data_IF_361626158928
#
_entry.id   IF_361626158928
#
_cell.length_a   1.000
_cell.length_b   1.000
_cell.length_c   1.000
_cell.angle_alpha   90.00
_cell.angle_beta   90.00
_cell.angle_gamma   90.00
#
_symmetry.space_group_name_H-M   'P 1'
#
loop_
_entity.id
_entity.type
_entity.pdbx_description
1 polymer ?
#
# COMPACT_ATOMS: atom_id res chain seq x y z
N UNK A 1 -19.88 -22.91 6.71
CA UNK A 1 -18.63 -22.63 7.40
C UNK A 1 -18.17 -21.59 7.46
N UNK A 2 -17.58 -20.96 8.99
CA UNK A 2 -16.70 -19.54 8.67
C UNK A 2 -15.28 -20.37 8.02
N UNK A 3 -14.79 -19.40 7.48
CA UNK A 3 -13.88 -19.63 6.37
C UNK A 3 -12.29 -19.45 7.42
N UNK A 4 -11.65 -20.15 7.73
CA UNK A 4 -10.42 -20.09 8.33
C UNK A 4 -9.26 -19.25 7.71
N UNK A 5 -8.78 -18.46 8.13
CA UNK A 5 -7.10 -17.49 8.24
C UNK A 5 -6.53 -18.56 7.49
N UNK A 6 -6.08 -19.46 8.32
CA UNK A 6 -4.80 -20.87 7.69
C UNK A 6 -5.18 -21.38 6.51
N UNK A 7 -6.58 -21.49 5.94
CA UNK A 7 -7.08 -22.05 4.86
C UNK A 7 -6.37 -21.52 3.72
N UNK A 8 -5.43 -19.90 3.66
CA UNK A 8 -5.13 -19.36 2.67
C UNK A 8 -3.65 -19.33 3.17
N UNK A 9 -2.84 -20.43 3.84
CA UNK A 9 -1.56 -20.58 3.80
C UNK A 9 -1.27 -21.48 3.10
N UNK A 10 0.35 -21.16 2.71
CA UNK A 10 0.67 -21.94 1.76
C UNK A 10 2.71 -21.65 1.95
N UNK A 11 3.57 -22.65 2.20
CA UNK A 11 4.96 -22.75 2.35
C UNK A 11 5.51 -21.84 1.43
N UNK A 12 6.10 -20.10 1.90
CA UNK A 12 6.74 -19.40 0.72
C UNK A 12 8.22 -19.63 1.60
N UNK A 13 9.31 -19.91 0.94
CA UNK A 13 10.56 -19.86 0.67
C UNK A 13 11.06 -18.40 1.00
N UNK A 14 12.03 -18.06 2.28
CA UNK A 14 12.36 -16.60 2.44
C UNK A 14 13.01 -15.82 1.18
N UNK A 15 14.18 -16.59 0.09
CA UNK A 15 14.54 -16.58 -0.79
C UNK A 15 13.46 -15.93 -1.77
N UNK A 16 12.33 -16.57 -2.22
CA UNK A 16 11.22 -15.57 -3.11
C UNK A 16 10.64 -14.85 -2.75
N UNK A 17 11.49 -14.11 -2.23
CA UNK A 17 10.92 -12.69 -1.83
C UNK A 17 11.94 -11.58 -1.89
N UNK A 18 11.42 -11.06 -3.59
CA UNK A 18 12.12 -10.32 -3.89
C UNK A 18 12.75 -8.95 -3.09
N UNK A 19 13.75 -8.74 -3.25
CA UNK A 19 14.60 -7.50 -2.64
C UNK A 19 14.74 -6.34 -3.58
N UNK A 20 14.92 -6.48 -4.79
CA UNK A 20 15.07 -5.71 -5.86
C UNK A 20 14.31 -5.63 -7.12
N UNK A 21 13.63 -4.61 -7.75
CA UNK A 21 13.29 -4.76 -9.17
C UNK A 21 13.86 -5.04 -10.01
N UNK A 22 12.93 -6.24 -10.90
CA UNK A 22 13.86 -6.61 -12.34
C UNK A 22 14.07 -5.18 -13.43
N UNK A 23 15.13 -5.22 -14.50
CA UNK A 23 15.04 -3.70 -15.15
C UNK A 23 15.59 -4.78 -16.83
N UNK A 24 14.39 -4.63 -17.74
CA UNK A 24 13.47 -3.42 -17.50
C UNK A 24 12.68 -4.32 -16.59
N UNK A 25 11.91 -3.47 -16.53
CA UNK A 25 10.40 -3.68 -15.19
C UNK A 25 9.10 -4.74 -15.88
N UNK A 26 9.37 -4.63 -17.83
CA UNK A 26 8.38 -5.49 -18.07
C UNK A 26 8.82 -7.12 -18.18
N UNK A 27 10.29 -6.99 -18.07
CA UNK A 27 11.11 -8.42 -18.24
C UNK A 27 10.85 -9.15 -16.78
N UNK A 28 9.87 -8.56 -15.83
CA UNK A 28 9.44 -9.90 -14.72
C UNK A 28 8.48 -10.74 -15.59
N UNK A 29 8.77 -12.11 -15.09
CA UNK A 29 7.57 -13.28 -15.10
C UNK A 29 5.91 -12.59 -15.08
N UNK A 30 5.18 -13.35 -16.04
CA UNK A 30 3.60 -13.24 -15.86
C UNK A 30 3.16 -14.58 -15.72
N UNK A 31 2.50 -15.21 -14.69
CA UNK A 31 1.61 -16.03 -14.57
C UNK A 31 0.29 -15.96 -14.81
N UNK A 32 -0.11 -16.38 -16.13
CA UNK A 32 -1.71 -16.19 -16.72
C UNK A 32 -2.84 -17.26 -16.03
N UNK A 33 -3.61 -17.21 -15.65
CA UNK A 33 -4.74 -17.73 -15.07
C UNK A 33 -6.06 -17.81 -16.10
N UNK A 34 -6.57 -19.13 -16.60
CA UNK A 34 -7.53 -19.08 -17.05
C UNK A 34 -8.83 -19.97 -15.90
N UNK A 35 -9.28 -18.39 -15.31
CA UNK A 35 -10.27 -19.32 -14.55
C UNK A 35 -11.47 -20.50 -15.57
N UNK A 36 -11.58 -20.46 -16.67
CA UNK A 36 -12.95 -21.43 -16.72
C UNK A 36 -11.98 -22.58 -17.31
N UNK A 37 -10.79 -22.62 -18.15
CA UNK A 37 -10.42 -23.77 -18.50
C UNK A 37 -9.31 -24.45 -17.28
N UNK A 38 -8.89 -23.91 -16.07
CA UNK A 38 -8.15 -23.83 -14.89
C UNK A 38 -6.45 -23.97 -15.51
N UNK A 39 -6.26 -23.77 -17.03
CA UNK A 39 -4.96 -23.61 -16.95
C UNK A 39 -4.30 -22.41 -17.24
N UNK A 40 -2.68 -22.74 -16.73
CA UNK A 40 -1.52 -22.03 -16.03
C UNK A 40 -0.72 -21.47 -17.05
N UNK A 41 -0.29 -20.45 -17.92
CA UNK A 41 0.53 -20.09 -18.94
C UNK A 41 1.43 -19.42 -18.10
N UNK A 42 2.85 -19.77 -18.50
CA UNK A 42 4.20 -19.03 -18.43
C UNK A 42 4.80 -18.03 -19.17
N UNK A 43 4.69 -16.51 -19.32
CA UNK A 43 5.04 -15.59 -19.66
C UNK A 43 5.50 -14.82 -19.25
N UNK A 44 6.02 -13.57 -19.89
CA UNK A 44 7.49 -12.13 -19.21
C UNK A 44 5.96 -11.10 -19.54
N UNK A 45 5.92 -9.94 -18.80
CA UNK A 45 4.89 -9.27 -18.44
C UNK A 45 5.08 -8.34 -19.70
N UNK A 46 6.10 -8.05 -20.71
CA UNK A 46 6.04 -7.91 -21.87
C UNK A 46 4.95 -8.43 -22.89
N UNK A 47 4.68 -9.55 -22.69
CA UNK A 47 3.81 -10.48 -23.08
C UNK A 47 2.34 -10.01 -22.71
N UNK A 48 2.03 -9.23 -21.49
CA UNK A 48 0.79 -8.97 -21.51
C UNK A 48 -0.14 -8.14 -22.37
N UNK A 49 0.39 -8.02 -23.83
CA UNK A 49 -0.54 -7.43 -24.98
C UNK A 49 -1.14 -8.62 -25.52
N UNK A 50 -1.04 -9.53 -24.97
CA UNK A 50 -1.05 -11.26 -26.36
C UNK A 50 -2.55 -11.52 -25.18
N UNK A 51 -2.90 -11.10 -24.10
CA UNK A 51 -3.87 -11.78 -23.01
C UNK A 51 -5.03 -10.30 -23.05
N UNK A 52 -4.61 -9.15 -23.85
CA UNK A 52 -5.70 -8.41 -23.81
C UNK A 52 -6.05 -8.44 -25.27
N UNK A 53 -7.30 -7.47 -25.81
CA UNK A 53 -7.87 -7.73 -26.51
C UNK A 53 -8.58 -5.94 -26.80
N UNK A 54 -8.72 -5.72 -28.16
CA UNK A 54 -9.13 -4.12 -28.42
C UNK A 54 -10.49 -3.57 -27.51
N UNK A 55 -10.46 -2.41 -27.09
CA UNK A 55 -11.63 -2.58 -26.46
C UNK A 55 -11.94 -2.37 -25.16
N UNK A 56 -10.34 -3.26 -24.45
CA UNK A 56 -10.53 -3.59 -23.02
C UNK A 56 -10.53 -1.99 -22.22
N UNK A 57 -10.28 -2.08 -21.14
CA UNK A 57 -10.06 -0.81 -20.08
C UNK A 57 -9.31 -1.39 -19.46
N UNK A 58 -7.75 -1.03 -19.34
CA UNK A 58 -7.01 -1.09 -17.74
C UNK A 58 -7.45 0.35 -16.97
N UNK A 59 -7.90 0.19 -15.73
CA UNK A 59 -7.88 0.90 -14.83
C UNK A 59 -6.71 0.47 -13.72
N UNK A 60 -5.96 1.46 -13.54
CA UNK A 60 -4.86 1.57 -12.28
C UNK A 60 -4.68 2.22 -11.44
N UNK A 61 -3.90 2.17 -10.04
CA UNK A 61 -4.21 3.53 -9.15
C UNK A 61 -3.17 4.62 -9.21
N UNK A 62 -3.10 5.71 -9.48
CA UNK A 62 -2.61 6.58 -9.58
C UNK A 62 -1.45 7.36 -8.42
N UNK A 63 -1.56 6.68 -7.36
CA UNK A 63 -1.66 7.43 -6.15
C UNK A 63 -0.02 7.38 -6.11
N UNK A 64 0.88 8.56 -5.93
CA UNK A 64 2.03 8.91 -5.93
C UNK A 64 2.38 8.91 -3.92
N UNK A 65 3.62 8.02 -3.84
CA UNK A 65 4.27 7.54 -2.53
C UNK A 65 5.48 8.82 -2.76
N UNK A 66 4.87 9.19 -1.05
CA UNK A 66 5.93 10.40 -0.36
C UNK A 66 6.95 9.94 0.34
N UNK A 67 7.66 10.47 0.91
CA UNK A 67 9.29 10.20 1.79
C UNK A 67 8.58 10.27 3.12
N UNK A 68 7.42 9.27 3.66
CA UNK A 68 6.57 9.26 4.73
C UNK A 68 7.45 9.17 5.95
N UNK A 69 8.93 8.60 5.81
CA UNK A 69 9.67 8.15 7.20
C UNK A 69 10.33 9.27 7.55
N UNK A 70 10.03 9.96 8.66
CA UNK A 70 10.79 10.91 9.39
C UNK A 70 11.86 10.44 10.99
N UNK A 71 12.56 11.25 11.20
CA UNK A 71 13.16 10.89 12.60
C UNK A 71 12.73 12.58 13.08
N UNK A 72 12.56 12.12 14.73
CA UNK A 72 12.22 13.21 15.54
C UNK A 72 12.88 12.86 16.70
N UNK A 73 13.19 14.31 17.75
CA UNK A 73 13.46 13.67 18.71
C UNK A 73 12.69 14.80 19.85
N UNK A 74 12.33 14.16 21.43
CA UNK A 74 11.63 15.03 22.35
C UNK A 74 11.69 16.67 22.16
N UNK A 75 11.07 17.33 21.81
CA UNK A 75 11.26 19.01 22.29
C UNK A 75 11.54 19.19 23.61
N UNK A 76 12.70 19.49 24.20
CA UNK A 76 12.77 19.72 25.91
C UNK A 76 11.72 20.89 26.12
N UNK A 77 10.80 21.43 25.46
CA UNK A 77 9.99 22.59 26.36
C UNK A 77 9.23 21.97 27.74
N UNK A 78 10.22 21.77 28.78
CA UNK A 78 9.31 22.42 29.82
C UNK A 78 8.63 24.07 29.79
N UNK A 79 7.90 24.40 29.30
CA UNK A 79 6.93 25.47 29.76
C UNK A 79 7.17 25.40 31.04
N UNK A 80 8.13 26.55 32.10
CA UNK A 80 7.74 26.96 32.60
C UNK A 80 6.65 28.18 33.03
N UNK A 81 5.48 27.51 33.15
CA UNK A 81 3.82 27.48 33.92
C UNK A 81 4.31 28.45 35.34
N UNK A 82 4.43 29.28 35.76
CA UNK A 82 4.34 30.29 37.00
C UNK A 82 5.34 30.79 37.43
N UNK A 83 5.32 32.35 37.32
CA UNK A 83 6.45 32.82 37.39
C UNK A 83 6.24 33.36 39.40
N UNK A 84 7.06 32.78 40.33
CA UNK A 84 7.46 33.44 41.33
C UNK A 84 9.59 33.46 40.98
N UNK A 85 9.37 35.20 40.94
CA UNK A 85 11.01 35.49 41.52
C UNK A 85 11.23 35.42 43.12
N UNK A 86 12.35 34.30 43.41
CA UNK A 86 12.86 34.84 44.60
C UNK A 86 14.44 34.81 44.16
N UNK A 87 15.02 35.97 44.62
CA UNK A 87 16.61 36.00 44.70
C UNK A 87 16.79 35.75 46.09
N UNK A 88 17.75 34.78 45.87
CA UNK A 88 19.25 34.56 46.65
C UNK A 88 20.66 33.86 45.81
N UNK A 89 21.59 34.64 45.95
CA UNK A 89 22.46 34.38 45.35
C UNK A 89 23.22 33.33 46.30
N UNK A 90 23.37 31.83 45.49
CA UNK A 90 24.79 31.53 46.42
C UNK A 90 25.68 30.70 45.13
N UNK A 91 26.70 31.23 45.07
CA UNK A 91 28.02 31.05 44.45
C UNK A 91 28.41 29.42 44.86
N UNK A 92 28.15 28.48 44.41
CA UNK A 92 29.22 26.93 44.24
C UNK A 92 29.13 27.02 42.66
N UNK A 93 30.21 26.69 42.53
CA UNK A 93 30.89 26.22 41.18
C UNK A 93 30.94 24.54 41.28
N UNK A 94 29.68 24.22 40.77
CA UNK A 94 30.01 22.87 40.07
C UNK A 94 30.18 22.47 38.93
N UNK A 95 31.63 21.88 38.95
CA UNK A 95 31.70 20.90 37.47
C UNK A 95 30.83 20.02 36.53
N UNK A 96 30.65 21.05 36.09
CA UNK A 96 29.70 20.43 34.71
C UNK A 96 30.60 18.87 34.00
N UNK A 97 29.73 18.39 34.57
CA UNK A 97 30.21 16.61 33.59
C UNK A 97 29.60 16.54 32.44
N UNK A 98 30.23 16.27 31.45
CA UNK A 98 29.13 16.38 30.14
C UNK A 98 28.29 15.68 30.46
N UNK A 99 26.46 15.87 30.50
CA UNK A 99 25.67 15.26 30.54
C UNK A 99 25.42 14.26 28.78
N UNK A 100 26.01 13.19 28.72
CA UNK A 100 25.69 12.45 27.49
C UNK A 100 24.02 12.53 27.42
N UNK A 101 23.30 13.43 27.46
CA UNK A 101 22.23 13.29 26.58
C UNK A 101 21.71 12.94 25.20
N UNK A 102 21.91 11.56 24.86
CA UNK A 102 21.53 10.76 24.03
C UNK A 102 20.05 11.76 23.77
N UNK A 103 20.20 12.27 22.76
CA UNK A 103 18.38 13.21 22.69
C UNK A 103 17.53 11.77 22.31
N UNK A 104 16.73 11.12 22.92
CA UNK A 104 15.69 10.26 22.39
C UNK A 104 15.05 10.39 20.80
N UNK A 105 15.67 9.19 19.82
CA UNK A 105 15.06 9.46 18.98
C UNK A 105 13.95 8.46 18.49
N UNK A 106 12.73 9.30 17.75
CA UNK A 106 11.65 8.61 17.01
C UNK A 106 11.63 8.24 16.08
N UNK A 107 11.48 7.57 15.21
CA UNK A 107 10.91 6.95 13.88
C UNK A 107 9.56 7.78 13.93
N UNK A 108 8.93 8.23 12.92
CA UNK A 108 7.80 8.96 12.68
C UNK A 108 7.75 8.51 11.27
N UNK A 109 6.30 7.81 11.28
CA UNK A 109 5.95 7.51 9.70
C UNK A 109 4.71 7.39 9.33
N UNK A 110 4.31 9.09 8.71
CA UNK A 110 2.93 9.89 8.14
C UNK A 110 2.36 8.46 7.63
N UNK A 111 0.86 9.01 7.31
CA UNK A 111 0.16 7.87 7.06
C UNK A 111 -0.79 8.81 6.08
N UNK A 112 -1.34 9.73 6.41
CA UNK A 112 -2.34 10.59 5.79
C UNK A 112 -3.14 11.80 6.48
N UNK A 113 -3.28 12.83 6.22
CA UNK A 113 -3.99 14.08 6.94
C UNK A 113 -5.29 13.34 7.23
N UNK A 114 -5.50 13.85 8.62
CA UNK A 114 -7.11 13.89 8.92
C UNK A 114 -7.47 14.84 9.95
N UNK A 115 -8.60 15.91 9.59
CA UNK A 115 -9.47 16.37 10.12
C UNK A 115 -8.19 17.44 10.64
N UNK A 116 -7.47 18.01 10.16
CA UNK A 116 -6.48 19.17 10.44
C UNK A 116 -5.06 18.80 10.81
N UNK A 117 -4.79 17.24 11.14
CA UNK A 117 -4.06 16.73 11.88
C UNK A 117 -3.02 15.93 10.55
N UNK A 118 -2.10 15.28 11.22
CA UNK A 118 -1.39 13.82 10.08
C UNK A 118 -1.71 12.49 11.43
N UNK A 119 -2.67 11.73 10.75
CA UNK A 119 -2.10 10.11 10.79
C UNK A 119 -0.84 9.73 11.35
N UNK A 120 -0.34 9.25 11.99
CA UNK A 120 1.49 8.26 11.91
C UNK A 120 1.16 7.94 12.85
N UNK A 121 2.13 6.88 12.62
CA UNK A 121 2.94 5.74 13.70
C UNK A 121 4.19 6.40 13.98
N UNK A 122 4.51 6.46 15.69
CA UNK A 122 5.80 6.15 16.07
C UNK A 122 6.11 5.12 16.90
N UNK A 123 8.25 5.51 16.81
CA UNK A 123 8.41 4.32 17.00
C UNK A 123 9.40 4.93 18.18
N UNK A 124 9.49 4.28 19.22
CA UNK A 124 9.33 3.83 20.33
C UNK A 124 7.84 4.47 20.65
N UNK A 125 6.55 4.14 19.96
CA UNK A 125 5.35 4.93 20.53
C UNK A 125 4.71 5.03 21.99
N UNK A 126 4.99 4.02 22.63
CA UNK A 126 4.82 4.07 24.15
C UNK A 126 5.55 5.10 25.14
N UNK A 127 6.65 5.57 24.46
CA UNK A 127 7.26 6.21 25.13
C UNK A 127 6.67 7.43 25.36
N UNK A 128 5.77 8.15 24.16
CA UNK A 128 5.46 9.52 24.07
C UNK A 128 3.74 9.45 24.60
N UNK A 129 3.71 10.42 24.88
CA UNK A 129 2.81 11.02 25.73
C UNK A 129 1.85 12.29 25.28
N UNK A 130 0.73 12.37 25.00
CA UNK A 130 -0.60 13.26 24.39
C UNK A 130 0.02 14.88 24.93
N UNK A 131 0.48 15.37 24.20
CA UNK A 131 1.09 16.85 24.63
C UNK A 131 2.68 17.13 24.50
N UNK A 132 2.79 15.95 23.83
CA UNK A 132 4.72 15.91 23.72
C UNK A 132 4.94 16.90 22.61
N UNK A 133 5.93 17.51 22.35
CA UNK A 133 6.25 18.33 21.66
C UNK A 133 7.31 17.54 20.60
N UNK A 134 7.35 16.94 19.20
CA UNK A 134 8.46 16.40 18.93
C UNK A 134 9.36 17.36 17.40
N UNK A 135 9.94 17.55 17.72
CA UNK A 135 11.28 18.24 16.85
C UNK A 135 12.01 17.57 15.08
N UNK A 136 11.61 18.29 14.52
CA UNK A 136 12.41 17.42 13.28
C UNK A 136 13.63 18.01 12.71
N UNK A 137 13.99 18.01 11.46
CA UNK A 137 14.81 18.80 11.09
C UNK A 137 14.49 20.06 10.74
N UNK A 138 15.12 21.46 9.87
CA UNK A 138 14.55 22.64 9.86
C UNK A 138 13.85 23.11 11.14
N UNK A 139 13.90 22.79 12.22
CA UNK A 139 13.03 23.12 13.55
C UNK A 139 12.00 23.01 13.04
N UNK A 140 11.39 21.98 12.17
CA UNK A 140 10.03 21.52 12.19
C UNK A 140 9.16 21.15 13.43
N UNK A 141 8.49 21.32 14.09
CA UNK A 141 8.00 20.65 15.31
C UNK A 141 6.61 20.08 14.72
N UNK A 142 5.62 18.73 15.39
CA UNK A 142 5.03 18.72 15.69
C UNK A 142 4.30 17.98 17.12
N UNK A 143 3.08 18.59 17.28
CA UNK A 143 2.33 18.79 18.93
C UNK A 143 1.78 16.89 18.57
N UNK A 144 2.05 15.93 19.98
CA UNK A 144 1.54 14.80 19.44
C UNK A 144 -0.38 15.28 20.35
N UNK A 145 -1.10 15.04 19.62
CA UNK A 145 -2.40 15.74 19.93
C UNK A 145 -3.47 14.31 20.35
N UNK A 146 -3.17 13.41 19.96
CA UNK A 146 -3.95 11.87 19.93
C UNK A 146 -3.64 10.62 20.11
N UNK A 147 -3.54 9.20 20.53
CA UNK A 147 -3.30 8.32 20.63
C UNK A 147 -3.95 7.51 20.41
N UNK A 148 -4.20 6.95 19.29
CA UNK A 148 -5.96 5.88 19.04
C UNK A 148 -5.18 4.60 19.48
N UNK A 149 -6.32 3.91 19.16
CA UNK A 149 -6.69 2.25 20.31
C UNK A 149 -5.68 1.13 18.99
N UNK A 150 -5.52 1.57 17.76
CA UNK A 150 -4.85 0.90 16.76
C UNK A 150 -3.05 0.73 17.46
N UNK A 151 -2.49 2.04 18.01
CA UNK A 151 -1.17 2.46 18.53
C UNK A 151 -0.94 3.23 17.51
N UNK A 152 -1.65 3.77 16.37
CA UNK A 152 -1.75 4.97 15.81
C UNK A 152 -1.29 6.75 16.28
N UNK A 153 -1.31 7.46 16.14
CA UNK A 153 -1.17 9.02 16.68
C UNK A 153 -1.59 9.77 15.83
N UNK A 154 -2.17 11.16 16.37
CA UNK A 154 -2.45 12.24 15.60
C UNK A 154 -1.50 13.27 15.74
N UNK A 155 -0.82 14.07 14.99
CA UNK A 155 0.14 14.71 14.76
C UNK A 155 -0.40 16.04 14.21
N UNK A 156 -0.26 17.60 15.23
CA UNK A 156 -0.36 18.72 14.24
C UNK A 156 0.33 19.33 14.71
N UNK A 157 1.15 19.79 13.29
CA UNK A 157 1.79 20.44 12.51
C UNK A 157 1.24 21.82 12.20
N UNK A 158 1.89 22.99 12.19
CA UNK A 158 1.61 24.46 12.34
C UNK A 158 1.93 24.64 10.68
N UNK A 159 1.97 23.35 9.34
CA UNK A 159 2.35 23.42 8.40
C UNK A 159 0.54 23.05 7.75
N UNK A 160 0.51 23.62 6.66
CA UNK A 160 -0.35 23.16 5.62
C UNK A 160 -0.06 21.57 5.27
N UNK A 161 -1.34 20.57 4.46
CA UNK A 161 -0.40 19.67 4.08
C UNK A 161 0.69 19.40 2.52
N UNK A 162 0.40 20.58 1.70
CA UNK A 162 1.80 20.22 0.82
C UNK A 162 2.73 21.27 1.82
N UNK A 163 2.79 22.10 2.41
CA UNK A 163 4.35 22.18 3.66
C UNK A 163 4.78 20.90 3.77
N UNK A 164 3.95 19.86 4.73
CA UNK A 164 4.50 18.75 5.35
C UNK A 164 5.01 17.46 4.20
N UNK A 165 3.78 17.63 2.94
CA UNK A 165 4.54 16.75 1.71
C UNK A 165 6.15 17.79 1.35
N UNK A 166 6.39 18.97 1.27
CA UNK A 166 7.82 19.84 0.48
C UNK A 166 8.51 18.97 1.61
N UNK A 167 8.55 19.24 3.26
CA UNK A 167 9.13 18.79 3.74
C UNK A 167 9.55 17.58 3.96
N UNK A 168 8.70 16.64 4.30
CA UNK A 168 8.98 15.08 3.66
C UNK A 168 9.93 14.86 2.37
N UNK A 169 9.60 15.39 1.63
CA UNK A 169 10.36 15.37 0.22
C UNK A 169 12.14 15.49 0.40
N UNK A 170 12.35 16.98 0.99
CA UNK A 170 13.49 17.18 1.41
C UNK A 170 14.17 15.98 2.59
N UNK A 171 13.51 15.82 3.86
CA UNK A 171 14.20 15.33 5.11
C UNK A 171 13.33 13.61 5.49
N UNK A 172 12.19 13.44 4.90
CA UNK A 172 12.09 12.10 5.12
C UNK A 172 12.98 11.25 3.88
N UNK A 173 12.38 9.66 4.27
CA UNK A 173 12.69 8.36 3.60
C UNK A 173 11.74 7.61 3.12
N UNK A 174 11.96 7.22 1.86
CA UNK A 174 11.40 5.98 1.08
C UNK A 174 10.51 5.42 2.12
N UNK A 175 9.02 5.21 2.13
CA UNK A 175 8.53 4.31 3.17
C UNK A 175 8.34 2.74 2.56
N UNK A 176 10.01 2.03 2.20
CA UNK A 176 10.04 0.84 1.78
C UNK A 176 9.11 -0.26 2.79
N UNK A 177 8.54 -1.65 2.50
CA UNK A 177 7.91 -2.40 3.42
C UNK A 177 8.68 -2.99 4.21
N UNK A 178 8.46 -3.22 5.55
CA UNK A 178 9.50 -4.42 6.83
C UNK A 178 10.81 -5.42 5.58
N UNK A 179 9.51 -6.26 4.90
CA UNK A 179 10.59 -7.08 4.14
C UNK A 179 11.45 -6.72 3.25
N UNK A 180 11.48 -5.38 2.34
CA UNK A 180 12.09 -4.99 1.42
C UNK A 180 13.33 -4.42 2.48
N UNK A 181 15.11 -4.92 1.85
CA UNK A 181 16.05 -4.26 2.38
C UNK A 181 16.36 -2.76 2.34
N UNK A 182 16.80 -1.80 3.21
CA UNK A 182 16.94 -0.65 3.07
C UNK A 182 18.13 -0.25 1.37
N UNK A 183 18.03 0.67 0.93
CA UNK A 183 18.55 1.26 0.04
C UNK A 183 17.67 1.73 -1.12
N UNK A 184 16.57 1.14 -1.67
CA UNK A 184 15.60 1.77 -3.09
C UNK A 184 15.84 2.96 -2.74
N UNK A 185 15.21 3.28 -4.12
CA UNK A 185 14.96 4.84 -4.22
C UNK A 185 13.70 4.90 -4.23
N UNK A 186 13.22 6.20 -4.39
CA UNK A 186 11.82 6.80 -4.45
C UNK A 186 11.70 6.08 -5.68
N UNK A 187 11.74 6.60 -7.17
CA UNK A 187 11.86 5.56 -8.49
C UNK A 187 11.90 4.58 -8.12
N UNK A 188 12.32 3.41 -7.47
CA UNK A 188 12.34 2.43 -7.47
C UNK A 188 10.81 1.83 -6.94
N UNK A 189 10.38 2.80 -5.75
CA UNK A 189 8.91 2.06 -5.14
C UNK A 189 8.13 3.26 -5.67
N UNK A 190 7.85 3.61 -6.95
CA UNK A 190 7.10 4.33 -7.21
C UNK A 190 6.25 3.38 -8.98
N UNK A 191 5.22 3.84 -9.83
CA UNK A 191 4.85 3.97 -10.80
C UNK A 191 4.88 4.67 -11.81
N UNK A 192 5.15 4.54 -13.14
CA UNK A 192 5.36 5.28 -14.24
C UNK A 192 4.55 6.05 -14.04
N UNK A 193 2.98 6.15 -13.51
CA UNK A 193 1.92 7.17 -14.11
C UNK A 193 1.18 7.66 -12.77
N UNK A 194 2.20 7.70 -11.28
CA UNK A 194 2.04 8.01 -10.37
C UNK A 194 1.96 9.57 -10.29
N UNK A 195 0.75 10.07 -10.06
CA UNK A 195 0.33 11.19 -10.24
C UNK A 195 -0.25 11.91 -8.40
N UNK A 196 -1.18 11.69 -7.90
CA UNK A 196 -2.05 12.01 -6.65
C UNK A 196 -0.82 11.75 -5.48
N UNK A 197 0.16 12.78 -5.16
CA UNK A 197 0.77 12.23 -3.34
C UNK A 197 -0.41 11.99 -2.46
N UNK A 198 -0.02 11.34 -1.73
CA UNK A 198 -0.89 10.71 -0.58
C UNK A 198 -0.71 9.54 -0.30
N UNK A 199 0.23 8.67 -0.54
CA UNK A 199 0.11 7.31 0.28
C UNK A 199 1.57 7.01 0.54
N UNK A 200 1.33 6.42 1.71
CA UNK A 200 2.50 5.65 2.51
C UNK A 200 3.31 4.41 1.74
N UNK A 201 2.72 3.93 0.67
CA UNK A 201 2.78 2.43 -0.31
C UNK A 201 2.53 2.71 -1.37
N UNK A 202 3.56 1.95 -2.59
CA UNK A 202 2.97 2.19 -3.64
C UNK A 202 2.03 0.82 -4.15
N UNK A 203 1.26 0.90 -4.94
CA UNK A 203 0.38 -0.14 -5.67
C UNK A 203 1.29 -0.88 -6.88
N UNK A 204 1.74 -1.63 -5.97
CA UNK A 204 3.13 -2.47 -6.97
C UNK A 204 3.09 -3.39 -8.05
N UNK A 205 1.43 -3.62 -7.98
CA UNK A 205 1.09 -4.64 -9.67
C UNK A 205 1.61 -3.55 -10.97
N UNK A 206 1.30 -2.52 -10.25
CA UNK A 206 1.58 -1.32 -11.77
C UNK A 206 3.47 -1.00 -11.83
N UNK A 207 4.34 -1.80 -11.21
CA UNK A 207 5.83 -1.50 -10.94
C UNK A 207 6.01 -2.57 -12.25
N UNK A 208 5.57 -3.25 -13.09
CA UNK A 208 5.60 -4.03 -14.07
C UNK A 208 5.75 -3.24 -15.51
N UNK A 209 4.61 -1.94 -15.31
CA UNK A 209 4.71 -1.20 -16.75
C UNK A 209 5.75 -0.26 -16.73
N UNK A 210 6.14 -0.13 -18.14
CA UNK A 210 6.94 0.81 -18.63
C UNK A 210 6.43 1.50 -19.86
N UNK A 211 6.70 2.88 -20.04
CA UNK A 211 6.24 3.38 -21.36
C UNK A 211 6.30 2.72 -22.40
N UNK A 212 7.11 2.06 -22.76
CA UNK A 212 7.01 1.64 -24.14
C UNK A 212 6.12 0.37 -24.46
N UNK A 213 5.75 -0.01 -22.89
CA UNK A 213 4.51 -1.24 -22.94
C UNK A 213 3.52 -0.73 -23.00
N UNK A 214 3.26 0.46 -22.10
CA UNK A 214 1.90 1.47 -22.41
C UNK A 214 1.69 2.30 -23.76
N UNK A 215 2.40 2.69 -24.78
CA UNK A 215 2.48 2.93 -25.72
C UNK A 215 2.10 1.79 -26.92
N UNK A 216 2.68 0.59 -26.65
CA UNK A 216 2.24 -0.46 -27.29
C UNK A 216 1.00 -0.81 -26.68
N UNK A 217 0.08 -1.00 -25.92
CA UNK A 217 -0.76 -1.42 -24.98
C UNK A 217 -2.10 -0.62 -25.77
N UNK A 218 -1.60 1.03 -25.89
CA UNK A 218 -2.48 1.84 -26.72
C UNK A 218 -2.72 2.08 -28.37
N UNK A 219 -1.45 1.44 -28.61
CA UNK A 219 -1.74 1.37 -30.14
C UNK A 219 -2.25 -0.03 -30.76
N UNK A 220 -3.05 -0.74 -29.72
CA UNK A 220 -3.77 -1.57 -29.54
C UNK A 220 -5.21 -1.84 -29.74
N UNK A 221 -4.96 -1.00 -29.47
CA UNK A 221 -6.38 -0.07 -29.02
C UNK A 221 -7.04 -0.23 -27.45
N UNK A 222 -6.27 -0.67 -26.50
CA UNK A 222 -5.97 -0.82 -25.13
C UNK A 222 -6.49 0.86 -24.49
N UNK A 223 -7.52 0.86 -23.60
CA UNK A 223 -8.08 2.09 -23.29
C UNK A 223 -7.37 1.93 -21.65
N UNK A 224 -7.36 3.17 -20.64
CA UNK A 224 -6.71 3.15 -19.42
C UNK A 224 -7.13 4.48 -19.02
N UNK A 225 -7.69 4.44 -17.59
CA UNK A 225 -8.47 4.89 -16.58
C UNK A 225 -8.14 4.77 -15.42
N UNK A 226 -7.71 5.89 -14.74
CA UNK A 226 -7.27 5.53 -13.42
C UNK A 226 -8.30 5.64 -12.11
N UNK A 227 -7.93 5.38 -10.98
CA UNK A 227 -8.48 5.67 -9.84
C UNK A 227 -7.30 5.94 -8.57
N UNK A 228 -7.75 6.20 -7.91
CA UNK A 228 -6.59 7.26 -6.65
C UNK A 228 -7.11 6.36 -5.26
N UNK A 229 -6.13 5.16 -4.51
CA UNK A 229 -6.66 4.84 -3.24
C UNK A 229 -4.58 5.37 -2.67
N UNK A 230 -5.05 5.98 -1.26
CA UNK A 230 -3.93 5.90 -0.74
C UNK A 230 -3.69 4.72 0.46
N UNK A 231 -2.71 4.13 -0.30
CA UNK A 231 -1.87 2.91 0.66
C UNK A 231 -1.68 3.14 1.88
N UNK A 232 -2.20 2.40 3.08
CA UNK A 232 -2.10 2.74 4.55
C UNK A 232 -1.18 1.28 4.38
N UNK A 233 -0.23 1.29 5.37
CA UNK A 233 0.59 0.46 6.62
C UNK A 233 -0.30 -0.82 6.58
N UNK A 234 -1.53 -0.47 6.68
CA UNK A 234 -2.59 -2.16 7.44
C UNK A 234 -2.43 -3.10 6.07
N UNK A 235 -2.27 -2.87 4.89
CA UNK A 235 -2.11 -3.90 3.67
C UNK A 235 -1.18 -4.59 3.81
N UNK A 236 -0.10 -4.51 4.62
CA UNK A 236 1.33 -5.18 4.80
C UNK A 236 0.99 -6.38 5.98
N UNK A 237 -0.10 -6.06 6.84
CA UNK A 237 -0.41 -6.90 8.36
C UNK A 237 -0.78 -7.79 7.36
N UNK A 238 -0.85 -8.90 7.87
CA UNK A 238 -1.23 -10.49 7.96
C UNK A 238 -2.52 -10.53 9.13
N UNK A 239 -3.64 -11.18 8.35
CA UNK A 239 -4.77 -11.21 9.24
C UNK A 239 -4.51 -12.48 10.67
N UNK A 240 -4.72 -11.62 11.68
CA UNK A 240 -4.29 -12.00 13.13
C UNK A 240 -5.60 -12.70 13.77
N UNK A 241 -6.66 -12.28 13.08
CA UNK A 241 -7.72 -13.42 13.44
C UNK A 241 -7.80 -14.83 12.97
N UNK A 242 -8.33 -16.00 14.18
CA UNK A 242 -8.49 -17.25 13.26
C UNK A 242 -9.40 -17.34 12.11
N UNK A 243 -10.90 -16.45 11.97
CA UNK A 243 -11.67 -16.29 11.12
C UNK A 243 -11.72 -15.47 10.28
N UNK A 244 -11.97 -15.20 9.11
CA UNK A 244 -11.70 -13.92 8.15
C UNK A 244 -12.47 -12.89 8.77
N UNK A 245 -14.20 -13.61 9.15
CA UNK A 245 -15.29 -12.47 9.42
C UNK A 245 -14.96 -11.46 10.61
N UNK A 246 -14.19 -12.07 11.35
CA UNK A 246 -13.30 -11.10 12.40
C UNK A 246 -12.19 -10.36 12.42
N UNK A 247 -11.84 -10.29 11.60
CA UNK A 247 -10.74 -9.23 10.92
C UNK A 247 -11.91 -7.56 10.03
N UNK A 248 -10.87 -7.06 11.24
CA UNK A 248 -11.12 -5.68 10.60
C UNK A 248 -10.33 -5.11 9.98
N UNK A 249 -11.06 -4.75 8.58
CA UNK A 249 -9.63 -3.76 7.55
C UNK A 249 -9.55 -2.05 7.97
N UNK A 250 -8.42 -1.82 7.73
CA UNK A 250 -8.36 -0.51 7.81
C UNK A 250 -9.06 0.66 6.72
N UNK A 251 -9.53 1.51 6.74
CA UNK A 251 -9.82 2.98 6.49
C UNK A 251 -8.41 3.04 5.56
N UNK A 252 -8.75 3.34 4.40
CA UNK A 252 -8.00 3.62 2.92
C UNK A 252 -8.85 4.69 2.64
N UNK A 253 -8.39 5.96 2.09
CA UNK A 253 -8.71 6.86 1.08
C UNK A 253 -8.83 6.81 0.03
N UNK A 254 -10.04 7.16 -1.64
CA UNK A 254 -10.38 6.41 -2.42
C UNK A 254 -10.72 7.50 -3.49
N UNK A 255 -10.54 7.85 -4.53
CA UNK A 255 -11.23 8.94 -4.81
C UNK A 255 -11.36 7.90 -6.73
N UNK A 256 -12.31 8.07 -7.18
CA UNK A 256 -12.70 7.13 -8.33
C UNK A 256 -13.48 8.28 -9.58
N UNK A 257 -12.73 8.79 -10.05
CA UNK A 257 -13.21 10.26 -11.40
C UNK A 257 -14.32 9.71 -11.95
N UNK A 258 -15.52 10.87 -12.26
CA UNK A 258 -16.57 10.77 -13.13
C UNK A 258 -15.80 10.21 -14.79
N UNK A 259 -15.03 10.57 -15.14
CA UNK A 259 -14.41 10.11 -16.41
C UNK A 259 -14.27 8.40 -16.50
N UNK A 260 -13.27 7.99 -15.36
CA UNK A 260 -12.88 6.58 -15.22
C UNK A 260 -14.50 6.06 -15.01
N UNK A 261 -15.34 6.54 -14.63
CA UNK A 261 -16.65 5.51 -14.16
C UNK A 261 -17.66 5.56 -15.58
N UNK A 262 -17.29 7.16 -16.41
CA UNK A 262 -18.07 6.45 -17.87
C UNK A 262 -17.13 5.95 -18.27
N UNK A 263 -15.99 5.74 -18.61
CA UNK A 263 -15.34 4.75 -19.16
C UNK A 263 -15.55 3.63 -18.76
N UNK A 264 -15.71 2.92 -17.99
CA UNK A 264 -16.12 1.58 -17.31
C UNK A 264 -17.67 1.15 -18.18
N UNK A 265 -18.79 2.05 -17.60
CA UNK A 265 -19.83 2.07 -18.57
C UNK A 265 -19.67 1.74 -19.97
N UNK A 266 -18.97 2.96 -21.05
CA UNK A 266 -19.17 2.78 -22.13
C UNK A 266 -18.02 1.22 -22.30
N UNK A 267 -17.39 0.63 -21.63
CA UNK A 267 -16.65 -0.93 -22.06
C UNK A 267 -17.94 -1.62 -22.00
N UNK A 268 -18.27 -1.89 -20.86
CA UNK A 268 -19.23 -3.05 -20.53
C UNK A 268 -20.26 -2.84 -21.83
N UNK A 269 -21.20 -1.80 -22.08
CA UNK A 269 -21.79 -1.21 -22.79
C UNK A 269 -21.12 -1.91 -24.25
N UNK A 270 -19.92 -2.15 -25.02
CA UNK A 270 -19.16 -2.99 -26.00
C UNK A 270 -18.50 -4.20 -25.67
N UNK A 271 -19.18 -4.79 -24.46
CA UNK A 271 -18.50 -6.11 -24.08
C UNK A 271 -17.03 -6.34 -23.69
N UNK A 272 -16.54 -5.12 -23.98
CA UNK A 272 -15.13 -4.94 -23.73
C UNK A 272 -15.14 -5.18 -22.04
N UNK A 273 -13.43 -5.45 -22.06
CA UNK A 273 -13.40 -5.94 -19.78
C UNK A 273 -12.91 -4.89 -19.22
N UNK A 274 -12.81 -4.77 -18.10
CA UNK A 274 -12.04 -4.02 -17.18
C UNK A 274 -11.26 -4.79 -16.22
N UNK A 275 -10.13 -4.40 -16.71
CA UNK A 275 -8.89 -4.90 -16.13
C UNK A 275 -8.30 -3.98 -15.09
N UNK A 276 -8.27 -4.81 -13.99
CA UNK A 276 -8.17 -3.68 -12.48
C UNK A 276 -6.42 -4.19 -12.63
N UNK A 277 -5.53 -3.16 -12.75
CA UNK A 277 -4.28 -3.18 -12.34
C UNK A 277 -3.91 -3.30 -10.56
N UNK A 278 -3.82 -4.07 -10.13
CA UNK A 278 -3.85 -4.40 -8.53
C UNK A 278 -4.89 -4.68 -7.34
N UNK A 279 -4.95 -4.86 -6.87
CA UNK A 279 -6.00 -5.61 -5.64
C UNK A 279 -6.35 -4.13 -4.93
N UNK A 280 -5.58 -2.94 -5.02
CA UNK A 280 -5.53 -1.51 -4.85
C UNK A 280 -6.89 -1.08 -5.52
N UNK A 281 -7.19 -0.92 -6.71
CA UNK A 281 -7.63 -1.14 -7.91
C UNK A 281 -8.60 -1.71 -7.78
N UNK A 282 -9.21 -3.03 -7.39
CA UNK A 282 -10.33 -3.89 -7.15
C UNK A 282 -10.85 -3.09 -6.03
N UNK A 283 -10.33 -2.59 -5.02
CA UNK A 283 -10.94 -2.49 -4.08
C UNK A 283 -11.60 -1.07 -4.22
N UNK A 284 -11.32 0.14 -4.80
CA UNK A 284 -11.89 1.22 -5.06
C UNK A 284 -12.93 1.24 -6.27
N UNK A 285 -12.54 0.42 -7.07
CA UNK A 285 -14.20 0.13 -8.21
C UNK A 285 -14.90 -0.74 -7.19
N UNK A 286 -14.87 -1.61 -6.42
CA UNK A 286 -15.69 -2.66 -6.39
C UNK A 286 -16.29 -2.32 -5.03
N UNK A 287 -15.78 -1.23 -4.08
CA UNK A 287 -16.16 -0.68 -2.75
C UNK A 287 -17.49 0.17 -2.76
N UNK A 288 -18.09 0.82 -4.37
CA UNK A 288 -19.06 1.27 -4.14
C UNK A 288 -19.40 3.26 -3.99
N UNK A 289 -18.41 3.35 -3.57
CA UNK A 289 -17.92 4.75 -2.88
C UNK A 289 -16.94 5.68 -3.94
N UNK A 290 -17.43 6.82 -4.36
CA UNK A 290 -16.78 7.58 -5.40
C UNK A 290 -15.88 8.10 -4.47
N UNK A 291 -15.79 8.84 -3.78
CA UNK A 291 -14.96 9.46 -3.15
C UNK A 291 -15.11 9.36 -1.55
N UNK A 292 -14.08 8.92 -0.80
CA UNK A 292 -13.90 9.05 0.40
C UNK A 292 -13.34 7.92 1.14
N UNK A 293 -13.81 7.76 2.18
CA UNK A 293 -13.31 6.28 2.99
C UNK A 293 -13.86 4.72 2.85
N UNK A 294 -12.84 3.64 2.18
CA UNK A 294 -13.73 2.33 2.34
C UNK A 294 -12.72 1.59 2.89
N UNK A 295 -13.41 0.74 3.76
CA UNK A 295 -12.75 -0.61 4.40
C UNK A 295 -13.43 -1.45 3.88
N UNK A 296 -13.49 -1.93 2.68
CA UNK A 296 -13.93 -2.90 1.91
C UNK A 296 -13.08 -4.25 2.31
N UNK A 297 -13.75 -5.39 2.21
CA UNK A 297 -12.53 -6.82 2.76
C UNK A 297 -14.01 -7.75 1.43
N UNK A 298 -12.79 -7.83 0.81
CA UNK A 298 -13.41 -8.77 -0.37
C UNK A 298 -13.25 -9.98 -0.17
N UNK A 299 -13.88 -11.26 0.22
CA UNK A 299 -13.83 -12.84 0.38
C UNK A 299 -14.56 -13.52 -0.62
N UNK A 300 -14.41 -14.95 -0.50
CA UNK A 300 -15.24 -16.06 -1.24
C UNK A 300 -16.00 -15.90 -0.85
N UNK A 301 -16.99 -15.90 -2.41
CA UNK A 301 -18.09 -15.71 -2.19
C UNK A 301 -18.82 -14.06 -2.65
N UNK A 302 -17.49 -12.96 -2.23
CA UNK A 302 -18.47 -11.69 -3.01
C UNK A 302 -18.52 -11.41 -4.40
N UNK A 303 -19.21 -11.33 -5.18
CA UNK A 303 -20.05 -11.01 -6.33
C UNK A 303 -19.49 -9.54 -6.87
N UNK A 304 -18.38 -9.65 -8.05
CA UNK A 304 -17.62 -9.01 -8.89
C UNK A 304 -18.93 -8.17 -9.41
N UNK A 305 -18.58 -6.80 -9.60
CA UNK A 305 -20.03 -6.09 -10.59
C UNK A 305 -19.10 -5.18 -11.55
N UNK A 306 -17.66 -4.81 -11.23
CA UNK A 306 -17.04 -4.14 -12.09
C UNK A 306 -16.05 -4.18 -12.65
N UNK A 307 -14.97 -5.34 -11.94
CA UNK A 307 -14.20 -6.16 -12.57
C UNK A 307 -14.00 -7.38 -13.14
N UNK A 308 -13.64 -7.56 -14.42
CA UNK A 308 -13.26 -8.56 -14.95
C UNK A 308 -12.28 -9.69 -15.40
N UNK A 309 -11.32 -9.01 -15.03
CA UNK A 309 -9.46 -9.16 -14.94
C UNK A 309 -9.06 -8.80 -13.97
N UNK A 310 -7.99 -9.24 -13.12
CA UNK A 310 -7.34 -8.66 -12.90
C UNK A 310 -5.83 -9.22 -13.18
N UNK A 311 -4.93 -8.05 -12.64
CA UNK A 311 -3.46 -8.00 -12.88
C UNK A 311 -2.97 -7.78 -11.37
N UNK A 312 -1.92 -8.38 -10.95
CA UNK A 312 -1.65 -8.29 -10.01
C UNK A 312 -0.46 -9.21 -9.46
N UNK A 313 0.14 -8.58 -8.09
CA UNK A 313 1.66 -9.60 -7.53
C UNK A 313 1.25 -10.81 -6.90
N UNK A 314 2.58 -11.16 -6.18
CA UNK A 314 2.25 -12.75 -5.79
C UNK A 314 2.03 -12.29 -3.93
N UNK A 315 1.20 -12.66 -3.46
CA UNK A 315 1.21 -12.04 -2.08
C UNK A 315 1.59 -13.15 -0.42
N UNK A 316 1.41 -12.66 0.47
CA UNK A 316 2.08 -13.23 1.90
C UNK A 316 0.62 -14.42 1.96
N UNK A 317 1.44 -15.50 2.22
CA UNK A 317 0.14 -16.21 2.61
C UNK A 317 -0.22 -15.78 4.02
N UNK A 318 -1.69 -16.31 3.99
CA UNK A 318 -2.87 -15.80 5.56
C UNK A 318 -2.95 -13.98 4.84
N UNK A 319 -2.64 -13.47 4.36
CA UNK A 319 -3.03 -12.09 4.19
C UNK A 319 -4.12 -11.65 3.49
N UNK A 320 -4.95 -10.66 3.54
CA UNK A 320 -5.88 -9.99 2.86
C UNK A 320 -6.43 -9.72 1.55
N UNK A 321 -4.94 -10.10 0.78
CA UNK A 321 -4.70 -10.04 -0.65
C UNK A 321 -4.20 -11.21 -1.24
N UNK A 322 -4.17 -12.26 -0.58
CA UNK A 322 -4.51 -13.71 -0.93
C UNK A 322 -5.93 -13.67 -1.22
N UNK A 323 -6.50 -13.87 -0.10
CA UNK A 323 -7.93 -13.40 0.20
C UNK A 323 -8.84 -13.05 -0.89
N UNK A 324 -8.14 -11.73 -1.40
CA UNK A 324 -9.06 -11.38 -2.19
C UNK A 324 -8.82 -11.77 -3.77
N UNK A 325 -7.78 -12.41 -4.16
CA UNK A 325 -7.08 -13.01 -5.37
C UNK A 325 -7.82 -14.22 -5.20
N UNK A 326 -8.09 -15.28 -4.07
CA UNK A 326 -8.54 -16.24 -4.21
C UNK A 326 -10.48 -16.02 -4.57
N UNK A 327 -11.11 -14.90 -3.56
CA UNK A 327 -12.43 -14.53 -3.93
C UNK A 327 -12.37 -13.87 -5.64
N UNK A 328 -11.39 -13.38 -6.14
CA UNK A 328 -11.54 -13.00 -7.55
C UNK A 328 -11.97 -14.59 -8.40
N UNK A 329 -11.38 -15.38 -8.83
CA UNK A 329 -11.00 -16.59 -9.11
C UNK A 329 -12.08 -17.25 -8.34
N UNK A 330 -12.59 -17.27 -7.40
CA UNK A 330 -13.78 -17.63 -7.52
C UNK A 330 -15.10 -17.35 -7.69
N UNK A 331 -15.23 -15.89 -7.87
CA UNK A 331 -16.24 -15.60 -8.78
C UNK A 331 -16.12 -15.90 -9.85
N UNK A 332 -15.23 -16.69 -11.14
CA UNK A 332 -15.33 -17.06 -12.22
C UNK A 332 -15.64 -18.39 -12.17
N UNK A 333 -15.80 -19.29 -11.18
CA UNK A 333 -15.39 -20.38 -10.91
C UNK A 333 -17.16 -21.13 -10.33
N UNK A 334 -17.45 -22.34 -10.55
CA UNK A 334 -18.93 -22.76 -10.47
C UNK A 334 -18.89 -23.13 -8.72
N UNK A 335 -17.78 -24.59 -8.98
CA UNK A 335 -17.81 -25.25 -7.82
C UNK A 335 -17.47 -24.42 -6.30
N UNK A 336 -17.76 -24.82 -5.41
CA UNK A 336 -17.24 -23.94 -4.21
C UNK A 336 -15.96 -24.51 -3.53
N UNK A 337 -15.22 -22.97 -3.11
CA UNK A 337 -13.79 -23.32 -2.65
C UNK A 337 -12.60 -23.36 -3.72
N UNK A 338 -13.07 -23.61 -5.09
CA UNK A 338 -12.36 -24.09 -5.95
C UNK A 338 -11.47 -22.61 -6.45
N UNK A 339 -12.48 -21.58 -6.24
CA UNK A 339 -11.17 -20.70 -6.80
C UNK A 339 -9.97 -20.54 -5.89
N UNK A 340 -10.24 -20.80 -4.46
CA UNK A 340 -9.22 -20.89 -3.56
C UNK A 340 -8.08 -21.81 -4.08
N UNK A 341 -8.77 -22.82 -4.35
CA UNK A 341 -7.74 -24.08 -4.57
C UNK A 341 -7.10 -23.61 -5.40
N UNK A 342 -7.55 -23.36 -6.83
CA UNK A 342 -6.46 -23.08 -7.79
C UNK A 342 -6.09 -21.73 -7.91
N UNK A 343 -6.32 -20.73 -6.90
CA UNK A 343 -4.65 -20.10 -6.65
C UNK A 343 -3.87 -20.27 -5.77
N UNK A 344 -3.80 -21.28 -5.21
CA UNK A 344 -3.00 -21.77 -4.19
C UNK A 344 -1.94 -23.29 -5.05
N UNK A 345 -2.47 -23.36 -5.53
CA UNK A 345 -2.06 -24.51 -6.85
C UNK A 345 -1.14 -24.08 -7.87
N UNK A 346 -1.41 -22.31 -7.64
CA UNK A 346 -0.79 -21.42 -8.67
C UNK A 346 0.55 -20.82 -7.83
N UNK A 347 0.18 -20.48 -6.83
CA UNK A 347 1.43 -20.26 -6.05
C UNK A 347 2.34 -21.10 -5.95
N UNK A 348 1.75 -22.60 -5.44
CA UNK A 348 2.88 -23.83 -5.58
C UNK A 348 3.65 -23.87 -6.70
N UNK A 349 2.78 -23.81 -8.23
CA UNK A 349 3.89 -23.95 -9.00
C UNK A 349 4.51 -22.58 -9.44
N UNK A 350 4.07 -21.46 -8.94
CA UNK A 350 5.05 -20.11 -9.20
C UNK A 350 6.48 -20.34 -7.88
N UNK A 351 6.30 -21.23 -7.39
CA UNK A 351 7.52 -21.27 -6.59
C UNK A 351 8.45 -22.40 -6.98
N UNK A 352 8.06 -23.48 -7.22
CA UNK A 352 8.48 -24.44 -7.96
C UNK A 352 9.35 -24.28 -9.84
N UNK A 353 8.69 -22.94 -10.09
CA UNK A 353 9.01 -22.25 -11.56
C UNK A 353 9.83 -20.94 -10.86
N UNK A 354 10.75 -20.79 -10.61
CA UNK A 354 11.32 -19.67 -9.86
C UNK A 354 10.97 -18.29 -9.96
N UNK A 355 9.79 -18.30 -9.79
CA UNK A 355 9.05 -16.84 -9.68
C UNK A 355 9.17 -16.21 -8.11
N UNK A 356 9.69 -14.71 -7.98
CA UNK A 356 9.58 -14.17 -7.34
C UNK A 356 8.46 -13.43 -6.80
N UNK A 357 8.38 -13.23 -5.28
CA UNK A 357 7.41 -12.79 -5.00
C UNK A 357 7.29 -11.28 -4.01
N UNK A 358 6.19 -10.69 -3.69
CA UNK A 358 6.32 -9.40 -3.44
C UNK A 358 6.14 -8.27 -3.90
N UNK A 359 6.82 -7.03 -3.48
CA UNK A 359 6.40 -5.88 -4.26
C UNK A 359 7.50 -5.46 -5.80
N UNK A 360 8.39 -6.20 -5.25
CA UNK A 360 9.19 -6.22 -6.58
C UNK A 360 9.17 -7.63 -7.42
N UNK A 361 8.67 -8.46 -6.87
CA UNK A 361 8.22 -10.03 -7.28
C UNK A 361 7.38 -9.81 -8.89
N UNK A 362 7.25 -10.95 -9.26
CA UNK A 362 6.50 -11.12 -10.59
C UNK A 362 4.90 -11.17 -10.52
N UNK A 363 4.32 -11.16 -11.53
CA UNK A 363 2.68 -10.56 -11.80
C UNK A 363 1.98 -12.44 -12.21
N UNK A 364 0.90 -11.86 -11.69
CA UNK A 364 -0.19 -12.66 -12.38
C UNK A 364 -0.97 -11.71 -13.19
N UNK A 365 -1.38 -12.36 -14.01
CA UNK A 365 -3.16 -11.95 -14.86
C UNK A 365 -4.17 -12.93 -14.64
N UNK A 366 -5.46 -12.44 -13.89
CA UNK A 366 -6.29 -13.73 -13.72
C UNK A 366 -7.46 -13.36 -14.49
N UNK A 367 -8.57 -14.07 -15.12
CA UNK A 367 -9.36 -13.80 -15.97
C UNK A 367 -10.10 -14.98 -16.23
#
# INVERSE_FOLDING_TARGET
>A
MAMLTKDFWYDLPPDRIAQTPIRPRDHSKLMALDCATREIDHLHFYGLPSLLKPGDLLVWNDTKVFRARLTATLSSSRTESDGVWRSTVDCRVASEAPRNDKKKEFEVFLLRPQNGHWLALAKPGRKLKVGDALSFADDVQAKLVDKLEDGSVLLHFDLTPDQVFAFTDKHGQVPTPPYVQQGQTLEDYQTVYAAKTGSAAAPTAGFHFTPELIDKLKAQGIRFATVTLHVGLGTFRPVTTETLEGHVMHEEWIDVPDETLKLIVETQQRDGRVVAVGTTTVRALESGVRQGFTNIFITPGYKFKIVDALITNFHLPESTLIVLVSAFAQNKMSEPDSGRHFVLDAYRTAIANDYRFYSFGDAMFIC
#
